data_IF_701662330708
#
_entry.id   IF_701662330708
#
_cell.length_a   1.000
_cell.length_b   1.000
_cell.length_c   1.000
_cell.angle_alpha   90.00
_cell.angle_beta   90.00
_cell.angle_gamma   90.00
#
_symmetry.space_group_name_H-M   'P 1'
#
loop_
_entity.id
_entity.type
_entity.pdbx_description
1 polymer ?
#
# COMPACT_ATOMS: atom_id res chain seq x y z
N UNK A 1 -27.85 -12.17 -0.94
CA UNK A 1 -26.52 -12.97 -0.48
C UNK A 1 -25.84 -12.89 -1.87
N UNK A 2 -24.68 -11.95 -1.52
CA UNK A 2 -23.43 -11.71 -2.31
C UNK A 2 -22.50 -13.28 -2.37
N UNK A 3 -22.76 -13.91 -3.43
CA UNK A 3 -21.96 -15.36 -3.88
C UNK A 3 -21.04 -14.28 -4.58
N UNK A 4 -20.00 -15.49 -3.67
CA UNK A 4 -18.07 -15.06 -4.12
C UNK A 4 -17.93 -15.97 -5.29
N UNK A 5 -17.00 -15.42 -5.96
CA UNK A 5 -16.28 -16.56 -7.47
C UNK A 5 -15.03 -16.85 -7.03
N UNK A 6 -14.92 -18.52 -6.44
CA UNK A 6 -13.66 -18.69 -6.01
C UNK A 6 -13.18 -19.51 -6.77
N UNK A 7 -11.84 -19.78 -7.83
CA UNK A 7 -11.50 -20.64 -8.60
C UNK A 7 -12.16 -20.83 -9.58
N UNK A 8 -13.37 -20.14 -10.45
CA UNK A 8 -14.22 -21.15 -11.23
C UNK A 8 -15.92 -21.45 -10.42
N UNK A 9 -15.96 -21.45 -9.03
CA UNK A 9 -16.64 -21.68 -8.41
C UNK A 9 -17.55 -20.17 -8.05
N UNK A 10 -19.06 -20.32 -7.97
CA UNK A 10 -19.65 -19.83 -7.05
C UNK A 10 -19.67 -20.40 -5.47
N UNK A 11 -19.73 -19.53 -4.45
CA UNK A 11 -19.73 -20.02 -2.95
C UNK A 11 -20.29 -18.92 -2.09
N UNK A 12 -21.21 -19.59 -1.58
CA UNK A 12 -22.05 -18.11 -0.64
C UNK A 12 -21.39 -18.05 0.77
N UNK A 13 -20.89 -17.41 1.11
CA UNK A 13 -19.81 -17.28 2.68
C UNK A 13 -20.72 -17.35 3.65
N UNK A 14 -20.42 -17.79 4.98
CA UNK A 14 -21.34 -17.73 6.35
C UNK A 14 -21.33 -16.57 6.45
N UNK A 15 -22.95 -16.58 6.84
CA UNK A 15 -23.39 -15.33 7.45
C UNK A 15 -23.32 -15.13 9.08
N UNK A 16 -23.09 -14.07 9.74
CA UNK A 16 -23.41 -14.44 11.39
C UNK A 16 -24.60 -13.71 11.28
N UNK A 17 -25.24 -14.16 12.71
CA UNK A 17 -26.15 -13.35 12.93
C UNK A 17 -26.02 -12.33 14.58
N UNK A 18 -25.70 -11.10 13.84
CA UNK A 18 -25.47 -9.80 14.43
C UNK A 18 -24.41 -9.38 14.14
N UNK A 19 -23.64 -8.67 14.15
CA UNK A 19 -22.63 -7.95 13.28
C UNK A 19 -21.64 -8.53 12.51
N UNK A 20 -21.30 -8.47 11.80
CA UNK A 20 -20.03 -9.06 10.63
C UNK A 20 -19.02 -9.54 11.21
N UNK A 21 -18.20 -7.75 11.70
CA UNK A 21 -17.13 -8.20 12.46
C UNK A 21 -17.35 -8.73 14.04
N UNK A 22 -16.47 -10.45 13.78
CA UNK A 22 -16.60 -10.72 14.76
C UNK A 22 -15.26 -10.90 15.81
N UNK A 23 -14.76 -10.13 15.22
CA UNK A 23 -13.31 -10.20 15.97
C UNK A 23 -13.84 -8.89 17.54
N UNK A 24 -14.79 -8.08 17.21
CA UNK A 24 -15.09 -7.11 18.35
C UNK A 24 -16.36 -7.88 19.04
N UNK A 25 -17.14 -8.96 18.97
CA UNK A 25 -18.16 -9.94 19.41
C UNK A 25 -17.40 -11.04 20.12
N UNK A 26 -17.66 -11.01 21.70
CA UNK A 26 -17.26 -12.53 22.48
C UNK A 26 -17.16 -13.75 22.00
N UNK A 27 -18.58 -14.06 21.22
CA UNK A 27 -19.31 -15.35 20.41
C UNK A 27 -20.09 -14.62 19.58
N UNK A 28 -20.05 -15.50 18.17
CA UNK A 28 -20.76 -15.55 17.57
C UNK A 28 -21.80 -16.50 16.94
N UNK A 29 -22.59 -16.70 16.28
CA UNK A 29 -23.39 -17.71 15.68
C UNK A 29 -23.60 -17.35 14.49
N UNK A 30 -23.82 -18.66 13.46
CA UNK A 30 -24.05 -18.27 12.23
C UNK A 30 -25.76 -18.43 12.21
N UNK A 31 -25.90 -17.81 10.42
CA UNK A 31 -27.48 -17.81 10.44
C UNK A 31 -27.33 -19.15 9.66
N UNK A 32 -28.55 -19.85 9.61
CA UNK A 32 -29.11 -21.40 9.19
C UNK A 32 -29.05 -21.42 7.56
N UNK A 33 -28.52 -22.23 7.24
CA UNK A 33 -28.88 -22.60 6.10
C UNK A 33 -30.67 -22.75 5.43
N UNK A 34 -30.55 -22.49 4.66
CA UNK A 34 -32.01 -22.77 3.90
C UNK A 34 -32.22 -24.43 4.08
N UNK A 35 -33.35 -25.01 4.65
CA UNK A 35 -33.78 -26.36 4.49
C UNK A 35 -34.45 -26.66 3.18
N UNK A 36 -33.84 -27.69 2.57
CA UNK A 36 -34.66 -28.13 1.52
C UNK A 36 -35.69 -28.93 1.44
N UNK A 37 -36.61 -28.59 1.12
CA UNK A 37 -37.74 -29.39 1.75
C UNK A 37 -37.84 -30.84 1.25
N UNK A 38 -38.53 -32.07 1.01
CA UNK A 38 -38.06 -33.50 0.90
C UNK A 38 -38.59 -33.54 -0.66
N UNK A 39 -39.79 -33.29 -0.89
CA UNK A 39 -40.55 -33.20 -1.89
C UNK A 39 -39.56 -32.32 -3.22
N UNK A 40 -38.85 -31.45 -2.53
CA UNK A 40 -37.49 -31.03 -3.71
C UNK A 40 -36.63 -31.88 -4.35
N UNK A 41 -36.12 -32.83 -3.54
CA UNK A 41 -35.11 -33.70 -4.31
C UNK A 41 -35.72 -35.05 -4.25
N UNK A 42 -34.87 -35.73 -5.58
CA UNK A 42 -35.36 -37.13 -5.64
C UNK A 42 -34.02 -38.05 -5.55
N UNK A 43 -33.25 -37.61 -5.64
CA UNK A 43 -31.71 -38.01 -5.65
C UNK A 43 -30.66 -37.54 -3.88
N UNK A 44 -29.93 -38.56 -3.57
CA UNK A 44 -29.06 -37.92 -2.73
C UNK A 44 -28.20 -36.56 -3.08
N UNK A 45 -28.10 -35.85 -2.53
CA UNK A 45 -27.24 -34.64 -3.11
C UNK A 45 -25.43 -35.21 -3.64
N UNK A 46 -25.39 -35.73 -2.54
CA UNK A 46 -24.11 -36.09 -2.55
C UNK A 46 -23.53 -37.57 -3.81
N UNK A 47 -23.96 -38.58 -3.59
CA UNK A 47 -24.11 -39.60 -3.98
C UNK A 47 -24.76 -39.85 -5.48
N UNK A 48 -25.56 -38.61 -6.14
CA UNK A 48 -26.74 -38.87 -6.77
C UNK A 48 -27.64 -40.28 -6.82
N UNK A 49 -27.16 -41.19 -6.29
CA UNK A 49 -28.41 -42.11 -5.96
C UNK A 49 -29.87 -41.80 -5.73
N UNK A 50 -30.96 -42.38 -6.34
CA UNK A 50 -32.17 -42.25 -6.75
C UNK A 50 -32.71 -42.81 -4.83
N UNK A 51 -33.70 -41.76 -4.32
CA UNK A 51 -35.09 -42.08 -3.28
C UNK A 51 -35.60 -43.18 -3.46
N UNK A 52 -36.09 -43.84 -2.29
CA UNK A 52 -36.82 -45.18 -2.19
C UNK A 52 -37.24 -45.22 -1.15
N UNK A 53 -38.14 -46.38 -0.60
CA UNK A 53 -38.64 -47.08 0.41
C UNK A 53 -37.51 -47.35 1.19
N UNK A 54 -36.10 -48.12 1.02
CA UNK A 54 -35.30 -48.33 1.81
C UNK A 54 -34.26 -47.15 1.67
N UNK A 55 -33.75 -46.31 0.77
CA UNK A 55 -33.14 -45.48 0.70
C UNK A 55 -33.67 -44.04 1.41
N UNK A 56 -34.22 -43.91 2.27
CA UNK A 56 -34.70 -42.46 3.13
C UNK A 56 -33.84 -41.08 3.28
N UNK A 57 -34.69 -40.14 3.29
CA UNK A 57 -33.98 -38.92 2.72
C UNK A 57 -33.45 -38.78 4.15
N UNK A 58 -31.81 -37.72 4.29
CA UNK A 58 -31.56 -37.25 5.54
C UNK A 58 -30.84 -35.86 5.27
N UNK A 59 -31.03 -35.01 6.02
CA UNK A 59 -30.52 -33.54 6.25
C UNK A 59 -29.29 -33.36 6.58
N UNK A 60 -28.80 -32.94 6.21
CA UNK A 60 -27.77 -32.20 6.98
C UNK A 60 -27.65 -30.98 7.77
N UNK A 61 -27.66 -30.72 9.06
CA UNK A 61 -28.04 -29.77 9.99
C UNK A 61 -27.26 -28.14 9.57
N UNK A 62 -26.05 -28.47 8.74
CA UNK A 62 -25.11 -27.31 8.40
C UNK A 62 -25.41 -26.93 7.15
N UNK A 63 -25.77 -27.68 6.24
CA UNK A 63 -26.35 -26.97 4.97
C UNK A 63 -27.97 -27.10 4.28
N UNK A 64 -28.46 -27.50 5.27
CA UNK A 64 -29.84 -28.18 4.84
C UNK A 64 -30.12 -28.88 3.79
N UNK A 65 -29.23 -29.50 2.91
CA UNK A 65 -29.21 -30.33 1.96
C UNK A 65 -29.79 -31.91 2.30
N UNK A 66 -30.32 -32.30 1.36
CA UNK A 66 -30.51 -34.27 1.49
C UNK A 66 -29.62 -34.84 0.91
N UNK A 67 -29.40 -36.08 2.01
CA UNK A 67 -28.46 -37.32 1.57
C UNK A 67 -29.26 -38.37 1.77
N UNK A 68 -28.42 -39.56 1.63
CA UNK A 68 -29.09 -41.15 1.97
C UNK A 68 -28.07 -40.77 3.26
N UNK A 69 -28.70 -42.25 4.12
CA UNK A 69 -27.63 -42.74 5.14
C UNK A 69 -25.85 -42.49 5.57
N UNK A 70 -25.72 -43.29 4.33
CA UNK A 70 -24.32 -43.11 3.92
C UNK A 70 -23.74 -42.08 3.94
N UNK A 71 -24.16 -41.06 3.33
CA UNK A 71 -23.20 -39.62 2.94
C UNK A 71 -23.77 -38.89 4.08
N UNK A 72 -24.23 -39.14 4.80
CA UNK A 72 -24.97 -38.54 6.36
C UNK A 72 -24.86 -39.22 7.37
N UNK A 73 -24.21 -39.79 7.59
CA UNK A 73 -24.19 -40.92 8.86
C UNK A 73 -23.72 -40.63 10.29
N UNK A 74 -22.73 -39.39 10.56
CA UNK A 74 -22.19 -39.01 11.52
C UNK A 74 -23.07 -37.99 12.17
N UNK A 75 -23.01 -37.49 13.71
CA UNK A 75 -23.43 -36.49 14.34
C UNK A 75 -22.33 -35.61 14.76
N UNK A 76 -22.57 -34.35 15.11
CA UNK A 76 -21.69 -33.55 15.54
C UNK A 76 -22.77 -32.48 16.41
N UNK A 77 -22.19 -32.00 17.35
CA UNK A 77 -22.97 -30.31 18.04
C UNK A 77 -22.65 -29.60 16.61
N UNK A 78 -23.86 -28.24 16.98
CA UNK A 78 -23.69 -27.33 16.05
C UNK A 78 -23.78 -26.20 16.70
N UNK A 79 -22.82 -25.63 17.83
CA UNK A 79 -23.12 -24.34 18.91
C UNK A 79 -22.93 -23.43 18.01
N UNK A 80 -22.54 -23.32 16.67
CA UNK A 80 -22.26 -22.26 15.64
C UNK A 80 -23.42 -21.90 15.11
N UNK A 81 -24.25 -22.62 15.18
CA UNK A 81 -26.04 -22.54 14.68
C UNK A 81 -27.03 -22.64 15.83
N UNK A 82 -25.97 -22.47 17.51
CA UNK A 82 -27.38 -22.28 18.51
C UNK A 82 -27.49 -23.76 18.61
N UNK A 83 -26.71 -24.81 18.31
CA UNK A 83 -27.64 -26.21 18.58
C UNK A 83 -26.57 -26.58 19.32
N UNK A 84 -26.72 -27.54 20.89
CA UNK A 84 -25.27 -27.61 21.74
C UNK A 84 -25.85 -29.53 21.63
N UNK A 85 -27.23 -30.18 20.95
CA UNK A 85 -26.86 -31.71 20.56
C UNK A 85 -26.55 -31.87 19.57
N UNK A 86 -25.84 -32.84 19.29
CA UNK A 86 -25.25 -33.82 17.74
C UNK A 86 -26.40 -34.41 17.31
N UNK A 87 -26.08 -33.06 15.99
CA UNK A 87 -26.72 -33.59 14.47
C UNK A 87 -26.41 -33.77 13.27
N UNK A 88 -27.06 -34.34 12.57
CA UNK A 88 -26.51 -35.04 11.25
C UNK A 88 -25.60 -34.40 10.55
N UNK A 89 -24.37 -34.78 10.04
CA UNK A 89 -23.88 -33.62 9.61
C UNK A 89 -23.21 -34.47 8.11
N UNK A 90 -23.53 -33.88 6.58
CA UNK A 90 -23.09 -34.88 5.27
C UNK A 90 -21.45 -34.72 5.52
N UNK A 91 -20.99 -35.92 4.34
CA UNK A 91 -19.44 -36.03 4.41
C UNK A 91 -18.93 -34.38 3.64
N UNK A 92 -19.23 -34.01 3.30
CA UNK A 92 -18.68 -32.59 2.23
C UNK A 92 -18.96 -31.76 3.62
N UNK A 93 -19.94 -31.51 4.70
CA UNK A 93 -19.94 -30.39 5.99
C UNK A 93 -18.87 -30.84 6.83
N UNK A 94 -18.88 -32.11 7.23
CA UNK A 94 -18.49 -32.42 8.34
C UNK A 94 -16.70 -31.92 8.64
N UNK A 95 -15.95 -32.44 8.16
CA UNK A 95 -14.14 -31.93 8.41
C UNK A 95 -14.47 -30.27 9.12
N UNK A 96 -14.44 -29.37 8.94
CA UNK A 96 -14.76 -27.93 8.25
C UNK A 96 -16.12 -27.87 9.85
N UNK A 97 -16.97 -28.30 10.02
CA UNK A 97 -17.63 -28.33 10.73
C UNK A 97 -17.47 -28.94 12.28
N UNK A 98 -16.58 -30.05 12.32
CA UNK A 98 -15.79 -30.63 13.25
C UNK A 98 -14.74 -29.65 14.46
N UNK A 99 -14.11 -28.64 13.15
CA UNK A 99 -12.95 -27.99 13.48
C UNK A 99 -13.54 -26.88 14.17
N UNK A 100 -14.92 -26.11 13.03
CA UNK A 100 -15.48 -25.18 13.69
C UNK A 100 -16.03 -25.39 15.50
N UNK A 101 -16.72 -26.95 15.56
CA UNK A 101 -17.06 -27.03 16.90
C UNK A 101 -16.25 -26.81 18.05
N UNK A 102 -14.77 -27.76 17.42
CA UNK A 102 -13.80 -27.85 18.65
C UNK A 102 -13.58 -26.85 19.03
N UNK A 103 -13.20 -25.53 18.07
CA UNK A 103 -12.85 -24.34 18.20
C UNK A 103 -13.54 -23.78 19.32
N UNK A 104 -14.69 -24.10 19.66
CA UNK A 104 -15.57 -23.51 20.66
C UNK A 104 -15.41 -23.93 21.90
N UNK A 105 -14.89 -25.17 22.11
CA UNK A 105 -14.09 -26.27 23.45
C UNK A 105 -13.56 -25.08 23.97
N UNK A 106 -12.99 -24.94 25.27
CA UNK A 106 -12.58 -23.80 26.61
C UNK A 106 -10.89 -24.75 26.19
N UNK A 107 -11.19 -25.80 25.88
CA UNK A 107 -9.73 -26.66 25.88
C UNK A 107 -8.98 -26.24 24.77
N UNK A 108 -7.15 -25.64 25.47
CA UNK A 108 -6.56 -25.00 24.29
C UNK A 108 -6.29 -25.66 23.32
N UNK A 109 -6.06 -27.52 23.62
CA UNK A 109 -5.61 -28.63 23.10
C UNK A 109 -6.09 -28.47 21.32
N UNK A 110 -7.69 -28.26 21.92
CA UNK A 110 -8.69 -28.30 20.74
C UNK A 110 -8.87 -27.49 19.63
N UNK A 111 -8.36 -26.03 20.64
CA UNK A 111 -8.79 -24.78 20.12
C UNK A 111 -7.41 -24.59 18.99
N UNK A 112 -6.10 -25.19 19.41
CA UNK A 112 -4.98 -25.24 18.52
C UNK A 112 -5.27 -26.51 17.47
N UNK A 113 -6.05 -27.55 17.68
CA UNK A 113 -6.31 -28.73 16.57
C UNK A 113 -6.82 -28.18 15.32
N UNK A 114 -7.75 -27.41 15.75
CA UNK A 114 -8.76 -26.86 15.09
C UNK A 114 -8.35 -25.91 14.58
N UNK A 115 -7.78 -24.99 14.76
CA UNK A 115 -6.87 -23.92 13.32
C UNK A 115 -5.85 -24.28 12.90
N UNK A 116 -5.42 -25.66 13.53
CA UNK A 116 -4.26 -26.48 12.47
C UNK A 116 -4.66 -27.34 11.35
N UNK A 117 -5.88 -27.55 11.50
CA UNK A 117 -6.72 -28.21 10.64
C UNK A 117 -7.50 -27.40 9.49
N UNK A 118 -8.15 -26.38 9.57
CA UNK A 118 -8.72 -25.14 9.10
C UNK A 118 -7.70 -24.69 8.30
N UNK A 119 -6.27 -24.40 8.70
CA UNK A 119 -5.28 -23.64 8.02
C UNK A 119 -4.83 -25.18 6.35
N UNK A 120 -4.72 -26.19 7.29
CA UNK A 120 -4.62 -27.44 5.85
C UNK A 120 -5.73 -26.99 4.98
N UNK A 121 -7.12 -27.07 5.10
CA UNK A 121 -8.25 -27.02 4.26
C UNK A 121 -8.31 -25.50 3.55
N UNK A 122 -7.47 -25.14 3.93
CA UNK A 122 -7.21 -23.59 3.17
C UNK A 122 -6.18 -23.84 2.14
N UNK A 123 -5.50 -24.88 2.01
CA UNK A 123 -4.05 -25.17 1.47
C UNK A 123 -4.70 -26.09 0.37
N UNK A 124 -6.00 -26.54 -0.16
CA UNK A 124 -6.88 -27.16 -1.31
C UNK A 124 -8.17 -26.15 -1.37
N UNK A 125 -8.23 -25.97 -2.86
CA UNK A 125 -9.09 -25.11 -3.16
C UNK A 125 -10.71 -25.77 -2.79
N UNK A 126 -11.33 -26.44 -3.02
CA UNK A 126 -12.07 -27.59 -2.26
C UNK A 126 -12.20 -27.32 -0.77
N UNK A 127 -11.32 -27.91 0.17
CA UNK A 127 -11.11 -26.73 1.34
C UNK A 127 -11.60 -25.50 2.04
N UNK A 128 -10.88 -24.82 1.27
CA UNK A 128 -10.78 -23.28 1.15
C UNK A 128 -12.46 -22.85 0.86
N UNK A 129 -13.08 -23.20 -0.20
CA UNK A 129 -14.69 -23.30 -0.23
C UNK A 129 -15.09 -23.30 1.00
N UNK A 130 -15.29 -24.32 1.67
CA UNK A 130 -15.88 -25.07 3.04
C UNK A 130 -15.51 -24.17 3.84
N UNK A 131 -14.07 -23.52 4.17
CA UNK A 131 -13.90 -22.46 5.15
C UNK A 131 -14.53 -21.81 5.25
N UNK A 132 -14.57 -21.26 3.76
CA UNK A 132 -15.55 -19.81 3.82
C UNK A 132 -17.11 -20.12 3.61
N UNK A 133 -17.66 -21.29 3.66
CA UNK A 133 -19.11 -21.67 3.77
C UNK A 133 -19.49 -21.60 4.67
N UNK A 134 -18.83 -22.30 5.45
CA UNK A 134 -19.49 -22.98 6.86
C UNK A 134 -18.66 -22.51 8.46
N UNK A 135 -18.48 -21.48 8.08
CA UNK A 135 -17.85 -20.43 9.34
C UNK A 135 -16.75 -20.20 9.68
N UNK A 136 -15.63 -21.00 8.77
CA UNK A 136 -13.83 -20.87 8.91
C UNK A 136 -13.49 -19.80 9.41
N UNK A 137 -14.11 -18.88 8.60
CA UNK A 137 -13.42 -17.55 8.53
C UNK A 137 -13.43 -16.88 10.05
N UNK A 138 -14.87 -16.96 10.22
CA UNK A 138 -15.29 -16.43 11.42
C UNK A 138 -14.48 -16.81 12.65
N UNK A 139 -14.39 -18.57 12.75
CA UNK A 139 -13.66 -19.10 13.81
C UNK A 139 -11.96 -18.42 13.92
N UNK A 140 -11.34 -18.40 12.53
CA UNK A 140 -10.15 -17.67 12.71
C UNK A 140 -10.19 -16.67 13.03
N UNK A 141 -10.92 -15.44 12.71
CA UNK A 141 -11.09 -14.41 13.47
C UNK A 141 -11.65 -14.40 14.65
N UNK A 142 -12.32 -15.28 15.36
CA UNK A 142 -12.51 -15.50 16.79
C UNK A 142 -11.17 -15.62 17.34
N UNK A 143 -10.33 -16.75 17.12
CA UNK A 143 -9.70 -17.37 17.52
C UNK A 143 -8.01 -16.28 17.18
N UNK A 144 -8.13 -15.16 16.88
CA UNK A 144 -7.28 -14.15 16.87
C UNK A 144 -6.60 -13.69 18.13
N UNK A 145 -7.81 -14.01 19.05
CA UNK A 145 -8.30 -13.48 20.62
C UNK A 145 -7.65 -13.85 21.73
N UNK A 146 -7.04 -15.79 21.37
CA UNK A 146 -6.86 -15.87 22.38
C UNK A 146 -5.08 -15.61 22.82
N UNK A 147 -4.65 -15.97 23.76
CA UNK A 147 -3.29 -15.26 24.52
C UNK A 147 -2.26 -16.53 24.16
N UNK A 148 -2.49 -17.80 23.68
CA UNK A 148 -1.09 -18.37 23.25
C UNK A 148 -0.73 -18.03 21.65
N UNK A 149 0.55 -17.39 21.44
CA UNK A 149 0.97 -16.71 20.01
C UNK A 149 1.36 -18.00 19.19
N UNK A 150 1.33 -19.29 19.25
CA UNK A 150 0.96 -20.56 18.37
C UNK A 150 0.11 -20.43 17.62
N UNK A 151 -1.42 -20.22 18.68
CA UNK A 151 -2.77 -19.87 18.00
C UNK A 151 -2.72 -18.71 16.92
N UNK A 152 -2.42 -17.59 17.61
CA UNK A 152 -2.06 -16.63 16.58
C UNK A 152 -1.19 -16.63 15.33
N UNK A 153 0.04 -17.21 15.37
CA UNK A 153 0.49 -17.31 14.26
C UNK A 153 0.18 -18.34 13.40
N UNK A 154 -0.88 -19.43 13.69
CA UNK A 154 -1.28 -19.86 12.88
C UNK A 154 -2.69 -19.84 12.42
N UNK A 155 -3.50 -18.63 13.09
CA UNK A 155 -4.48 -17.72 12.11
C UNK A 155 -3.48 -17.02 11.60
N UNK A 156 -2.76 -16.61 11.63
CA UNK A 156 -2.01 -15.05 10.44
C UNK A 156 -1.99 -15.97 9.07
N UNK A 157 -1.15 -17.04 9.33
CA UNK A 157 -0.96 -18.23 8.28
C UNK A 157 -2.10 -18.37 7.71
N UNK A 158 -3.53 -18.80 8.27
CA UNK A 158 -4.81 -19.25 7.43
C UNK A 158 -5.31 -17.81 6.28
N UNK A 159 -5.06 -16.61 7.39
CA UNK A 159 -5.41 -15.43 6.60
C UNK A 159 -4.62 -15.25 5.47
N UNK A 160 -3.39 -15.14 6.14
CA UNK A 160 -2.98 -14.81 4.68
C UNK A 160 -2.63 -15.61 2.98
N UNK A 161 -3.53 -17.20 3.71
CA UNK A 161 -3.65 -18.22 2.33
C UNK A 161 -4.64 -17.31 1.71
N UNK A 162 -6.15 -17.22 2.97
CA UNK A 162 -7.19 -16.40 2.50
C UNK A 162 -7.14 -15.58 1.12
N UNK A 163 -6.22 -14.64 1.83
CA UNK A 163 -6.03 -13.73 1.41
C UNK A 163 -5.52 -13.62 -0.05
N UNK A 164 -4.73 -13.78 -0.54
CA UNK A 164 -4.01 -14.81 -2.09
C UNK A 164 -5.31 -14.21 -2.75
N UNK A 165 -6.73 -14.90 -2.50
CA UNK A 165 -7.73 -15.12 -3.24
C UNK A 165 -8.64 -13.22 -3.22
N UNK A 166 -8.09 -12.07 -3.94
CA UNK A 166 -9.21 -11.43 -4.83
C UNK A 166 -10.44 -10.73 -4.11
N UNK A 167 -11.50 -12.14 -4.18
CA UNK A 167 -12.74 -12.24 -4.07
C UNK A 167 -13.28 -12.32 -2.71
N UNK A 168 -12.38 -12.18 -2.10
CA UNK A 168 -12.51 -12.27 -0.25
C UNK A 168 -12.00 -11.33 0.13
N UNK A 169 -11.47 -10.34 -0.24
CA UNK A 169 -10.86 -9.52 0.03
C UNK A 169 -11.78 -8.51 1.24
N UNK A 170 -13.00 -7.99 0.90
CA UNK A 170 -13.74 -7.49 1.42
C UNK A 170 -14.78 -8.48 2.70
N UNK A 171 -15.41 -9.64 2.05
CA UNK A 171 -15.31 -10.46 3.28
C UNK A 171 -14.97 -10.41 4.29
N UNK A 172 -13.21 -11.20 4.26
CA UNK A 172 -12.44 -10.77 5.38
C UNK A 172 -12.48 -9.82 5.86
N UNK A 173 -12.71 -8.28 5.17
CA UNK A 173 -12.11 -7.30 5.94
C UNK A 173 -13.45 -7.50 6.91
N UNK A 174 -15.06 -7.27 6.79
CA UNK A 174 -16.01 -7.00 7.14
C UNK A 174 -16.65 -8.34 8.04
N UNK A 175 -15.12 -9.47 7.94
CA UNK A 175 -15.50 -10.41 8.93
C UNK A 175 -14.35 -9.78 10.24
N UNK A 176 -13.97 -9.01 10.10
CA UNK A 176 -13.02 -7.94 11.11
C UNK A 176 -11.35 -8.88 11.13
N UNK A 177 -10.96 -9.56 10.07
CA UNK A 177 -9.80 -9.69 9.54
C UNK A 177 -8.55 -8.84 10.35
N UNK A 178 -8.95 -7.68 9.07
CA UNK A 178 -7.83 -7.07 9.49
C UNK A 178 -7.57 -6.48 10.87
N UNK A 179 -8.54 -6.00 11.75
CA UNK A 179 -8.15 -5.58 12.61
C UNK A 179 -7.33 -6.82 13.94
N UNK A 180 -8.43 -8.47 13.42
CA UNK A 180 -7.45 -9.26 14.19
C UNK A 180 -6.23 -9.51 14.35
N UNK A 181 -5.23 -9.14 12.58
CA UNK A 181 -4.18 -9.20 12.36
C UNK A 181 -3.58 -8.08 12.56
N UNK A 182 -3.82 -6.96 13.08
CA UNK A 182 -3.80 -5.64 13.41
C UNK A 182 -3.25 -5.69 14.73
N UNK A 183 -4.14 -6.98 15.73
CA UNK A 183 -3.87 -7.13 17.50
C UNK A 183 -2.87 -8.10 17.38
N UNK A 184 -2.05 -8.76 16.69
CA UNK A 184 -1.46 -9.74 16.83
C UNK A 184 -0.29 -9.14 16.32
N UNK A 185 -0.30 -8.66 15.02
CA UNK A 185 1.41 -7.50 14.73
C UNK A 185 1.78 -6.47 16.04
N UNK A 186 0.55 -6.08 16.87
CA UNK A 186 0.71 -5.24 17.63
C UNK A 186 1.69 -5.78 18.74
N UNK A 187 1.41 -7.22 19.01
CA UNK A 187 1.84 -7.93 20.07
C UNK A 187 3.04 -8.89 20.22
N UNK A 188 2.76 -9.26 19.05
CA UNK A 188 4.37 -10.22 18.45
C UNK A 188 5.74 -9.81 18.27
N UNK A 189 6.61 -10.41 19.32
CA UNK A 189 7.49 -9.66 19.29
C UNK A 189 8.19 -10.14 18.15
N UNK A 190 9.69 -9.49 17.36
CA UNK A 190 10.51 -10.02 16.46
C UNK A 190 10.90 -11.23 16.39
N UNK A 191 11.13 -12.23 17.56
CA UNK A 191 11.71 -13.43 17.10
C UNK A 191 10.53 -14.37 16.70
N UNK A 192 9.87 -14.07 16.46
CA UNK A 192 7.93 -14.66 15.59
C UNK A 192 8.37 -14.37 14.13
N UNK A 193 9.12 -14.22 13.42
CA UNK A 193 9.64 -13.47 11.59
C UNK A 193 8.51 -13.82 10.81
N UNK A 194 8.08 -15.52 10.89
CA UNK A 194 7.31 -15.89 9.78
C UNK A 194 5.89 -15.72 10.26
N UNK A 195 5.18 -15.24 11.50
CA UNK A 195 4.06 -14.75 11.62
C UNK A 195 4.08 -12.96 11.18
N UNK A 196 5.16 -12.47 11.46
CA UNK A 196 5.04 -10.97 11.32
C UNK A 196 4.97 -10.57 9.91
N UNK A 197 5.76 -11.37 9.24
CA UNK A 197 5.63 -11.34 7.62
C UNK A 197 4.16 -11.73 7.27
N UNK A 198 3.72 -12.94 7.54
CA UNK A 198 2.49 -13.48 7.06
C UNK A 198 1.58 -12.47 7.30
N UNK A 199 1.41 -11.79 8.34
CA UNK A 199 0.57 -10.50 8.93
C UNK A 199 0.94 -9.28 7.88
N UNK A 200 2.08 -8.96 8.44
CA UNK A 200 2.22 -7.51 7.59
C UNK A 200 1.97 -7.66 5.52
N UNK A 201 2.43 -8.85 5.36
CA UNK A 201 2.18 -9.11 3.79
C UNK A 201 0.58 -9.25 3.37
N UNK A 202 -0.05 -10.20 4.26
CA UNK A 202 -1.55 -9.90 4.45
C UNK A 202 -2.19 -7.69 5.06
N UNK A 203 -1.95 -7.24 5.37
CA UNK A 203 -2.40 -5.85 5.68
C UNK A 203 -1.68 -5.20 4.06
N UNK A 204 -0.65 -5.27 3.59
CA UNK A 204 0.06 -4.72 2.45
C UNK A 204 -1.27 -5.41 1.29
N UNK A 205 -1.76 -6.34 1.54
CA UNK A 205 -2.86 -6.85 0.30
C UNK A 205 -4.26 -5.78 0.00
N UNK A 206 -4.79 -5.93 1.64
CA UNK A 206 -5.64 -4.95 1.71
C UNK A 206 -5.51 -3.73 0.95
N UNK A 207 -3.92 -2.92 1.56
CA UNK A 207 -4.00 -1.75 1.61
C UNK A 207 -3.89 -1.07 -0.11
N UNK A 208 -3.81 -2.34 -0.82
CA UNK A 208 -3.48 -2.14 -2.24
C UNK A 208 -4.78 -1.38 -2.67
N UNK A 209 -5.93 -1.62 -1.82
CA UNK A 209 -7.15 -1.29 -2.58
C UNK A 209 -7.78 0.00 -1.65
N UNK A 210 -8.26 1.22 -2.19
CA UNK A 210 -8.76 2.25 -1.31
C UNK A 210 -9.37 2.26 -0.25
N UNK A 211 -10.75 1.32 -0.51
CA UNK A 211 -11.93 0.97 0.51
C UNK A 211 -11.56 0.36 1.37
N UNK A 212 -10.45 -0.98 1.12
CA UNK A 212 -9.89 -1.45 2.20
C UNK A 212 -8.52 -0.61 2.87
N UNK A 213 -7.95 0.15 2.58
CA UNK A 213 -6.76 0.83 2.99
C UNK A 213 -7.58 1.81 4.36
N UNK A 214 -8.37 2.50 3.90
CA UNK A 214 -9.30 3.17 4.95
C UNK A 214 -9.86 2.22 5.89
N UNK A 215 -10.51 1.05 5.89
CA UNK A 215 -11.26 0.77 7.10
C UNK A 215 -9.44 -0.17 7.67
N UNK A 216 -8.41 -0.54 6.91
CA UNK A 216 -6.90 -0.59 7.80
C UNK A 216 -6.79 0.44 9.09
N UNK A 217 -6.81 1.41 8.12
CA UNK A 217 -6.58 2.52 8.92
C UNK A 217 -7.65 2.96 10.45
N UNK A 218 -8.83 2.74 10.29
CA UNK A 218 -9.87 2.61 10.90
C UNK A 218 -9.75 1.02 11.62
N UNK A 219 -9.43 0.40 11.81
CA UNK A 219 -8.74 -1.41 12.54
C UNK A 219 -7.45 -0.94 12.82
N UNK A 220 -6.56 -0.10 12.70
CA UNK A 220 -5.20 0.42 13.93
C UNK A 220 -4.29 -0.42 12.66
N UNK A 221 -4.12 -0.17 11.65
CA UNK A 221 -3.33 -0.71 11.09
C UNK A 221 -1.62 -0.03 10.69
N UNK A 222 -2.07 1.13 11.41
CA UNK A 222 -0.80 2.68 11.25
C UNK A 222 0.29 1.68 12.37
N UNK A 223 -0.17 1.66 13.43
CA UNK A 223 0.80 1.18 14.45
C UNK A 223 1.81 0.15 14.60
N UNK A 224 1.08 -0.90 14.03
CA UNK A 224 2.27 -2.17 13.38
C UNK A 224 2.84 -2.17 12.62
N UNK A 225 2.53 -1.10 11.46
CA UNK A 225 3.29 -0.83 10.33
C UNK A 225 4.20 0.23 10.91
N UNK A 226 4.08 0.90 11.24
CA UNK A 226 5.41 1.81 11.78
C UNK A 226 6.27 0.84 12.88
N UNK A 227 6.22 0.49 13.62
CA UNK A 227 6.83 -0.78 14.37
C UNK A 227 7.65 -1.37 13.40
N UNK A 228 7.05 -1.88 12.94
CA UNK A 228 7.60 -3.08 11.91
C UNK A 228 8.58 -2.59 11.08
N UNK A 229 8.47 -1.32 10.38
CA UNK A 229 9.09 -0.74 9.48
C UNK A 229 10.71 0.22 9.74
N UNK A 230 10.79 -0.05 11.57
CA UNK A 230 12.17 0.60 12.15
C UNK A 230 12.72 -0.36 13.09
N UNK A 231 12.10 -1.34 13.73
CA UNK A 231 12.60 -2.64 14.29
C UNK A 231 13.22 -3.53 14.30
N UNK A 232 12.50 -4.00 12.79
CA UNK A 232 12.92 -5.27 12.33
C UNK A 232 14.27 -4.87 11.49
N UNK A 233 14.96 -6.44 12.25
CA UNK A 233 16.11 -6.79 11.79
C UNK A 233 16.21 -7.88 10.21
N UNK A 234 15.00 -8.15 9.82
CA UNK A 234 14.63 -8.82 9.20
C UNK A 234 14.16 -8.28 7.59
N UNK A 235 15.16 -8.33 6.74
CA UNK A 235 15.11 -7.63 5.59
C UNK A 235 14.04 -7.68 4.51
N UNK A 236 13.32 -8.85 4.81
CA UNK A 236 11.62 -9.37 4.42
C UNK A 236 9.98 -8.78 5.06
N UNK A 237 10.91 -8.37 6.76
CA UNK A 237 9.40 -7.85 7.60
C UNK A 237 9.95 -6.23 7.33
N UNK A 238 10.74 -5.80 6.91
CA UNK A 238 11.16 -4.15 6.52
C UNK A 238 10.63 -3.50 5.50
N UNK A 239 10.53 -4.85 4.58
CA UNK A 239 10.76 -4.25 3.12
C UNK A 239 9.25 -3.75 2.89
N UNK A 240 8.04 -5.31 3.51
CA UNK A 240 6.85 -5.26 3.62
C UNK A 240 6.06 -4.26 4.28
N UNK A 241 7.01 -4.19 5.60
CA UNK A 241 6.51 -3.21 6.15
C UNK A 241 6.26 -1.63 5.49
N UNK A 242 7.42 -1.28 4.91
CA UNK A 242 7.75 0.10 3.92
C UNK A 242 6.78 0.40 2.92
N UNK A 243 6.96 -0.99 2.41
CA UNK A 243 5.84 -1.28 1.40
C UNK A 243 4.14 -0.56 1.54
N UNK A 244 4.02 -1.28 2.99
CA UNK A 244 2.68 -0.95 3.41
C UNK A 244 2.74 0.15 3.71
N UNK A 245 3.34 0.92 4.54
CA UNK A 245 3.31 2.27 5.26
C UNK A 245 3.48 3.46 4.01
N UNK A 246 4.18 2.91 2.36
CA UNK A 246 4.48 3.67 1.12
C UNK A 246 2.60 3.63 0.50
N UNK A 247 1.79 2.87 0.57
CA UNK A 247 0.43 2.83 0.49
C UNK A 247 -0.28 3.71 1.50
N UNK A 248 -0.59 3.33 2.74
CA UNK A 248 -0.97 3.91 3.30
C UNK A 248 -0.31 5.76 3.75
N UNK A 249 0.81 6.09 3.19
CA UNK A 249 1.18 7.67 3.12
C UNK A 249 0.66 8.08 1.69
N UNK A 250 0.44 7.15 0.47
CA UNK A 250 -0.43 7.82 -0.41
C UNK A 250 -1.95 8.91 0.04
N UNK A 251 -2.04 8.12 1.13
CA UNK A 251 -3.51 9.35 1.97
C UNK A 251 -2.88 10.38 2.62
N UNK A 252 -3.05 11.53 2.00
CA UNK A 252 -2.68 12.58 2.81
C UNK A 252 -3.11 12.89 4.37
N UNK A 253 -3.95 12.56 4.78
CA UNK A 253 -4.58 12.13 6.32
C UNK A 253 -3.89 11.58 7.18
N UNK A 254 -3.15 10.70 6.43
CA UNK A 254 -2.07 10.01 7.88
C UNK A 254 -0.83 10.90 8.12
N UNK A 255 -0.21 11.45 6.74
CA UNK A 255 1.33 11.99 6.88
C UNK A 255 1.40 13.21 8.15
N UNK A 256 0.58 13.52 8.48
CA UNK A 256 0.94 14.11 9.70
C UNK A 256 1.27 13.23 11.09
N UNK A 257 0.25 11.66 11.16
CA UNK A 257 0.16 10.90 11.84
C UNK A 257 1.76 9.94 11.63
N UNK A 258 1.99 9.74 10.64
CA UNK A 258 3.35 9.62 10.40
C UNK A 258 4.50 9.80 11.13
N UNK A 259 4.27 11.11 10.25
CA UNK A 259 5.62 12.23 10.77
C UNK A 259 5.41 12.27 12.65
N UNK A 260 4.64 12.43 13.05
CA UNK A 260 4.41 12.87 14.59
C UNK A 260 4.98 11.52 15.22
N UNK A 261 4.75 10.57 14.48
CA UNK A 261 5.09 9.12 15.58
C UNK A 261 6.38 9.11 16.54
N UNK A 262 5.94 8.59 17.82
CA UNK A 262 7.54 8.62 18.68
C UNK A 262 8.33 7.79 18.43
N UNK A 263 8.27 6.64 17.54
CA UNK A 263 8.67 5.84 16.54
C UNK A 263 9.88 6.70 15.51
N UNK A 264 11.34 6.35 15.90
CA UNK A 264 11.87 7.05 14.40
C UNK A 264 11.54 6.77 13.61
N UNK A 265 10.30 6.70 12.63
CA UNK A 265 10.09 6.03 11.49
C UNK A 265 11.10 6.84 10.24
N UNK A 266 11.18 7.97 10.67
CA UNK A 266 11.44 8.98 9.25
C UNK A 266 12.81 8.96 9.12
N UNK A 267 13.74 8.71 10.03
CA UNK A 267 15.14 8.40 10.27
C UNK A 267 15.28 6.88 9.82
N UNK A 268 14.43 6.17 9.88
CA UNK A 268 14.90 4.54 9.55
C UNK A 268 14.07 4.45 8.27
N UNK A 269 13.47 5.32 7.99
CA UNK A 269 12.82 5.22 6.40
C UNK A 269 13.43 5.81 5.42
N UNK A 270 14.76 6.78 6.09
CA UNK A 270 15.46 7.57 5.26
C UNK A 270 16.93 7.26 5.53
N UNK A 271 17.19 6.38 6.31
CA UNK A 271 18.48 5.13 6.25
C UNK A 271 18.39 4.02 5.13
N UNK A 272 17.19 3.36 5.00
CA UNK A 272 16.69 3.02 4.28
C UNK A 272 16.75 2.93 2.40
N UNK A 273 16.50 4.37 2.32
CA UNK A 273 16.81 4.73 1.16
C UNK A 273 18.58 4.56 0.29
N UNK A 274 19.26 4.47 1.55
CA UNK A 274 20.70 4.16 1.04
C UNK A 274 20.82 2.82 1.01
N UNK A 275 20.09 1.89 1.25
CA UNK A 275 20.16 0.33 1.28
C UNK A 275 20.53 -0.39 -0.08
N UNK A 276 21.31 -1.69 0.27
CA UNK A 276 21.71 -1.99 -0.78
C UNK A 276 20.77 -2.72 -1.75
N UNK A 277 19.73 -2.97 -1.41
CA UNK A 277 18.63 -3.72 -2.06
C UNK A 277 17.87 -2.18 -2.76
N UNK A 278 18.10 -2.48 -4.04
CA UNK A 278 16.93 -1.59 -4.84
C UNK A 278 15.54 -1.44 -4.48
N UNK A 279 14.97 -2.55 -4.23
CA UNK A 279 13.58 -2.41 -3.70
C UNK A 279 13.31 -1.83 -2.84
N UNK A 280 14.31 -1.99 -1.51
CA UNK A 280 14.36 -1.29 -0.20
C UNK A 280 14.71 0.47 -0.48
N UNK A 281 15.28 0.48 -1.58
CA UNK A 281 15.38 1.95 -1.99
C UNK A 281 14.38 2.80 -2.47
N UNK A 282 13.90 2.08 -3.57
CA UNK A 282 12.85 2.60 -4.28
C UNK A 282 11.25 2.42 -3.61
N UNK A 283 11.12 1.36 -2.38
CA UNK A 283 9.85 2.06 -2.01
C UNK A 283 10.00 2.74 -0.89
N UNK A 284 10.95 2.88 0.20
CA UNK A 284 11.85 4.24 1.08
C UNK A 284 11.89 5.29 0.16
N UNK A 285 12.42 5.92 -0.66
CA UNK A 285 12.08 6.93 -1.55
C UNK A 285 10.67 7.17 -2.06
N UNK A 286 9.51 6.19 -2.30
CA UNK A 286 8.67 6.37 -2.83
C UNK A 286 7.21 7.07 -1.90
N UNK A 287 7.91 6.49 -0.30
CA UNK A 287 6.97 7.06 0.74
C UNK A 287 7.81 7.93 1.21
N UNK A 288 8.70 8.91 1.05
CA UNK A 288 9.53 9.79 1.06
C UNK A 288 8.67 10.93 0.32
N UNK A 289 8.52 10.51 -0.70
CA UNK A 289 8.22 11.60 -2.10
C UNK A 289 6.67 11.85 -1.38
N UNK A 290 5.95 11.11 -0.73
CA UNK A 290 4.48 11.36 -0.39
C UNK A 290 4.68 12.12 0.60
N UNK A 291 5.32 11.76 1.50
CA UNK A 291 5.32 12.46 2.97
C UNK A 291 5.89 14.11 2.21
N UNK A 292 6.69 14.34 1.28
CA UNK A 292 7.19 15.69 1.15
C UNK A 292 6.11 16.37 0.25
N UNK A 293 5.13 15.81 -0.36
CA UNK A 293 3.84 16.55 -1.38
C UNK A 293 3.03 17.70 0.44
N UNK A 294 3.19 17.14 1.10
CA UNK A 294 2.90 17.73 2.32
C UNK A 294 3.02 19.64 2.96
N UNK A 295 3.28 20.23 3.99
CA UNK A 295 3.53 21.56 4.30
C UNK A 295 5.37 21.67 4.51
N UNK A 296 5.77 22.80 4.62
CA UNK A 296 6.58 23.12 5.01
C UNK A 296 7.56 22.52 6.17
N UNK A 297 6.64 22.44 7.26
CA UNK A 297 7.57 21.67 8.16
C UNK A 297 7.52 20.23 8.13
N UNK A 298 6.72 19.71 7.49
CA UNK A 298 7.05 18.23 6.99
C UNK A 298 8.17 17.89 6.12
N UNK A 299 8.18 18.92 4.99
CA UNK A 299 9.75 19.25 4.38
C UNK A 299 11.17 19.54 5.56
N UNK A 300 10.78 19.88 6.24
CA UNK A 300 11.98 20.56 7.00
C UNK A 300 12.31 19.22 7.74
N UNK A 301 11.14 18.84 8.36
CA UNK A 301 11.36 17.65 9.00
C UNK A 301 12.05 16.21 8.44
N UNK A 302 11.68 15.99 7.12
CA UNK A 302 12.42 14.65 5.93
C UNK A 302 14.08 15.67 6.12
N UNK A 303 14.43 16.71 5.69
CA UNK A 303 15.82 17.56 5.82
C UNK A 303 16.55 16.80 7.15
N UNK A 304 15.77 17.49 8.45
CA UNK A 304 16.25 16.69 9.58
C UNK A 304 16.86 15.62 9.59
N UNK A 305 16.14 14.31 9.56
CA UNK A 305 15.79 12.86 9.53
C UNK A 305 16.80 12.42 8.44
N UNK A 306 17.12 13.25 6.92
CA UNK A 306 18.09 12.70 6.10
C UNK A 306 19.55 13.02 6.63
N UNK A 307 19.37 14.34 7.53
CA UNK A 307 20.91 14.53 7.80
C UNK A 307 21.09 13.74 9.14
N UNK A 308 20.13 13.70 10.05
CA UNK A 308 20.06 12.57 11.11
C UNK A 308 21.15 10.79 10.57
N UNK A 309 19.82 9.97 9.65
CA UNK A 309 20.34 9.28 8.53
C UNK A 309 21.26 9.34 8.09
N UNK A 310 22.33 10.12 8.01
CA UNK A 310 23.91 10.14 7.28
C UNK A 310 23.38 10.54 5.97
N UNK A 311 22.95 11.43 5.65
CA UNK A 311 22.41 11.95 4.32
C UNK A 311 22.13 11.10 3.01
N UNK A 312 21.05 10.17 3.52
CA UNK A 312 20.73 8.80 2.47
C UNK A 312 20.28 9.65 0.92
N UNK A 313 19.75 10.91 1.19
CA UNK A 313 19.77 10.60 -0.04
C UNK A 313 20.16 11.41 -0.91
N UNK A 314 21.77 11.81 -0.92
CA UNK A 314 22.59 12.02 -1.56
C UNK A 314 23.11 10.95 -2.19
N UNK A 315 23.34 9.84 -1.22
CA UNK A 315 24.19 8.59 -1.78
C UNK A 315 22.58 7.75 -2.54
N UNK A 316 22.05 7.73 -3.02
CA UNK A 316 20.56 7.56 -3.88
C UNK A 316 21.02 8.37 -4.81
N UNK A 317 21.03 9.94 -4.55
CA UNK A 317 20.86 10.50 -6.58
C UNK A 317 21.89 10.32 -6.89
N UNK A 318 23.15 10.40 -6.18
CA UNK A 318 24.43 9.95 -6.71
C UNK A 318 25.10 8.39 -7.44
N UNK A 319 24.12 7.58 -6.60
CA UNK A 319 24.26 6.31 -7.06
C UNK A 319 23.74 6.16 -8.80
N UNK A 320 24.16 4.64 -9.25
CA UNK A 320 24.01 4.40 -10.12
C UNK A 320 22.90 3.20 -10.69
N UNK A 321 22.02 3.11 -9.59
CA UNK A 321 20.63 1.54 -9.64
C UNK A 321 20.71 0.90 -10.91
N UNK A 322 20.44 -0.21 -10.79
CA UNK A 322 19.80 -0.58 -12.26
C UNK A 322 18.07 0.00 -12.08
N UNK A 323 17.66 -0.44 -11.41
CA UNK A 323 16.13 -0.14 -11.56
C UNK A 323 16.39 1.43 -11.07
N UNK A 324 15.80 1.95 -12.58
CA UNK A 324 15.85 3.69 -12.48
C UNK A 324 14.71 4.42 -11.71
N UNK A 325 13.88 3.63 -11.31
CA UNK A 325 13.03 3.69 -10.37
C UNK A 325 13.67 4.60 -9.24
N UNK A 326 14.37 4.15 -8.25
CA UNK A 326 15.59 4.38 -7.59
C UNK A 326 15.77 6.12 -8.17
N UNK A 327 15.89 6.33 -8.78
CA UNK A 327 16.51 7.66 -9.36
C UNK A 327 15.29 8.76 -9.60
N UNK A 328 14.08 8.15 -10.17
CA UNK A 328 13.36 8.58 -10.29
C UNK A 328 12.24 9.35 -9.11
N UNK A 329 12.47 8.59 -8.15
CA UNK A 329 11.93 8.89 -6.82
C UNK A 329 13.15 9.79 -5.76
N UNK A 330 13.94 9.88 -6.13
CA UNK A 330 14.88 10.48 -5.43
C UNK A 330 15.10 12.43 -5.80
N UNK A 331 15.28 12.20 -7.82
CA UNK A 331 14.89 13.15 -8.14
C UNK A 331 13.80 14.20 -7.71
N UNK A 332 12.40 12.94 -7.73
CA UNK A 332 11.59 13.30 -7.03
C UNK A 332 11.36 14.30 -5.44
N UNK A 333 11.67 13.42 -4.77
CA UNK A 333 11.88 13.78 -3.76
C UNK A 333 12.54 14.88 -3.25
N UNK A 334 13.53 15.06 -3.90
CA UNK A 334 14.85 16.34 -4.24
C UNK A 334 13.82 17.78 -4.88
N UNK A 335 12.98 17.52 -5.65
CA UNK A 335 12.39 18.72 -6.49
C UNK A 335 11.35 19.09 -5.51
N UNK A 336 10.91 17.92 -4.51
CA UNK A 336 9.80 18.49 -3.56
C UNK A 336 10.05 19.17 -2.53
N UNK A 337 11.33 18.72 -1.89
CA UNK A 337 12.05 19.85 -0.92
C UNK A 337 13.10 20.60 -1.04
N UNK A 338 13.03 21.14 -2.42
CA UNK A 338 13.72 22.26 -2.93
C UNK A 338 12.68 23.66 -3.02
N UNK A 339 11.17 23.51 -2.44
CA UNK A 339 10.60 24.31 -2.75
C UNK A 339 10.41 25.08 -1.32
N UNK A 340 10.76 24.38 -0.18
CA UNK A 340 11.33 25.25 0.74
C UNK A 340 12.63 26.42 1.06
N UNK A 341 11.78 27.50 1.31
CA UNK A 341 13.38 28.97 1.67
C UNK A 341 14.47 28.28 2.79
N UNK A 342 13.62 27.58 3.44
CA UNK A 342 14.42 27.33 4.97
C UNK A 342 15.49 26.43 4.94
N UNK A 343 15.33 25.31 3.95
CA UNK A 343 16.20 24.22 3.86
C UNK A 343 17.32 24.31 3.08
N UNK A 344 17.17 25.45 2.22
CA UNK A 344 18.01 25.36 0.86
C UNK A 344 19.60 25.20 1.42
N UNK A 345 20.10 25.59 2.43
CA UNK A 345 21.50 25.47 2.55
C UNK A 345 21.70 23.82 2.95
N UNK A 346 21.09 22.85 3.78
CA UNK A 346 20.93 21.68 3.67
C UNK A 346 20.88 20.73 2.87
N UNK A 347 20.29 21.62 1.83
CA UNK A 347 19.99 20.89 0.24
C UNK A 347 21.03 20.83 -0.77
N UNK A 348 22.19 21.56 -0.79
CA UNK A 348 23.12 21.89 -1.51
C UNK A 348 23.60 20.98 -1.97
N UNK A 349 24.24 19.79 -1.40
CA UNK A 349 24.74 18.67 -2.34
C UNK A 349 23.85 18.03 -3.26
N UNK A 350 22.34 18.02 -2.88
CA UNK A 350 21.26 17.33 -3.56
C UNK A 350 20.89 18.08 -5.08
N UNK A 351 21.03 19.21 -4.49
CA UNK A 351 21.33 20.45 -5.77
C UNK A 351 21.96 19.84 -6.86
N UNK A 352 23.93 19.74 -6.53
CA UNK A 352 24.52 18.80 -6.68
C UNK A 352 24.65 17.70 -7.49
N UNK A 353 23.81 16.88 -7.13
CA UNK A 353 23.44 15.13 -7.42
C UNK A 353 22.74 15.47 -8.20
N UNK A 354 21.58 16.16 -8.45
CA UNK A 354 20.51 16.56 -10.06
C UNK A 354 21.73 16.87 -11.19
N UNK A 355 22.75 17.26 -10.67
CA UNK A 355 23.57 18.03 -11.78
C UNK A 355 24.28 17.56 -12.24
N UNK A 356 24.71 16.02 -11.65
CA UNK A 356 25.36 15.03 -11.75
C UNK A 356 24.28 14.26 -12.68
N UNK A 357 22.98 13.94 -11.81
CA UNK A 357 22.29 13.04 -13.07
C UNK A 357 22.17 13.73 -14.43
N UNK A 358 21.58 15.06 -14.41
CA UNK A 358 21.74 15.65 -15.54
C UNK A 358 23.30 15.52 -16.93
N UNK A 359 23.97 15.02 -16.29
CA UNK A 359 25.20 14.85 -17.10
C UNK A 359 25.27 13.50 -17.85
N UNK A 360 24.61 12.87 -17.29
CA UNK A 360 24.47 11.32 -17.97
C UNK A 360 23.61 11.28 -19.15
N UNK A 361 24.43 10.60 -20.11
CA UNK A 361 23.70 10.63 -21.79
C UNK A 361 22.59 10.43 -21.55
N UNK A 362 22.16 10.02 -21.27
CA UNK A 362 20.39 9.48 -21.22
C UNK A 362 19.80 9.16 -20.45
N UNK A 363 18.47 9.98 -20.17
CA UNK A 363 17.59 10.04 -19.17
C UNK A 363 16.26 9.30 -19.44
N UNK A 364 15.25 8.60 -18.25
CA UNK A 364 14.36 8.51 -18.99
C UNK A 364 13.13 9.50 -18.50
N UNK A 365 12.27 10.00 -19.29
CA UNK A 365 11.48 11.13 -19.31
C UNK A 365 11.17 11.44 -18.30
N UNK A 366 10.45 10.79 -17.16
CA UNK A 366 10.15 10.63 -15.64
C UNK A 366 10.84 11.78 -14.75
N UNK A 367 12.45 10.91 -15.36
CA UNK A 367 13.62 11.32 -14.29
C UNK A 367 14.27 12.52 -14.68
N UNK A 368 14.15 12.94 -16.24
CA UNK A 368 14.45 13.93 -16.97
C UNK A 368 13.63 14.81 -16.68
N UNK A 369 12.27 15.14 -16.37
CA UNK A 369 11.09 16.11 -15.62
C UNK A 369 11.51 16.58 -14.38
N UNK A 370 11.57 15.17 -13.29
CA UNK A 370 11.96 15.45 -11.84
C UNK A 370 13.09 16.29 -11.96
N UNK A 371 14.12 16.17 -12.29
CA UNK A 371 15.89 16.69 -12.39
C UNK A 371 15.26 18.27 -12.91
N UNK A 372 14.85 18.49 -14.24
CA UNK A 372 14.26 19.62 -14.38
C UNK A 372 13.87 20.72 -13.75
N UNK A 373 12.49 19.85 -12.77
CA UNK A 373 11.73 20.38 -11.60
C UNK A 373 12.42 21.01 -10.96
N UNK A 374 13.20 19.96 -10.44
CA UNK A 374 13.91 20.17 -8.84
C UNK A 374 14.95 21.31 -9.45
N UNK A 375 15.87 21.66 -10.48
CA UNK A 375 16.89 22.36 -10.53
C UNK A 375 16.02 23.85 -11.08
N UNK A 376 14.63 23.95 -11.35
CA UNK A 376 13.74 25.08 -11.47
C UNK A 376 13.64 25.79 -10.21
N UNK A 377 13.14 24.96 -9.26
CA UNK A 377 13.08 24.81 -7.97
C UNK A 377 14.17 25.43 -6.95
N UNK A 378 15.40 25.06 -6.94
CA UNK A 378 16.61 25.84 -6.80
C UNK A 378 16.69 26.95 -7.45
N UNK A 379 16.62 26.93 -8.38
CA UNK A 379 16.88 28.22 -9.25
C UNK A 379 16.01 29.33 -8.62
N UNK A 380 14.52 29.25 -8.15
CA UNK A 380 14.30 30.28 -7.55
C UNK A 380 15.19 31.29 -6.20
N UNK A 381 16.15 30.40 -5.66
CA UNK A 381 17.00 31.03 -4.67
C UNK A 381 17.95 31.46 -4.77
N UNK A 382 18.30 32.96 -4.05
CA UNK A 382 19.61 33.49 -4.35
C UNK A 382 20.69 33.14 -4.59
N UNK A 383 20.72 32.36 -3.53
CA UNK A 383 22.07 31.51 -2.51
C UNK A 383 22.57 30.54 -3.93
N UNK A 384 21.49 29.90 -4.47
CA UNK A 384 21.57 28.57 -5.98
C UNK A 384 22.13 29.28 -6.88
N UNK A 385 22.25 30.97 -6.70
CA UNK A 385 22.00 30.94 -8.24
C UNK A 385 23.70 30.93 -8.89
N UNK A 386 24.40 30.91 -8.35
CA UNK A 386 25.95 30.22 -8.71
C UNK A 386 26.40 28.92 -9.19
N UNK A 387 25.47 27.89 -8.44
CA UNK A 387 25.37 26.69 -9.05
C UNK A 387 24.67 26.31 -9.85
N UNK A 388 23.33 26.85 -10.23
CA UNK A 388 22.88 26.52 -11.36
C UNK A 388 23.66 27.23 -12.34
N UNK A 389 23.44 28.55 -12.33
CA UNK A 389 24.83 29.20 -13.85
C UNK A 389 25.45 28.55 -14.20
N UNK A 390 26.41 27.44 -13.30
CA UNK A 390 27.25 26.43 -14.02
C UNK A 390 26.69 25.38 -14.29
N UNK A 391 25.69 24.89 -14.67
CA UNK A 391 24.46 24.02 -14.42
C UNK A 391 23.80 24.59 -16.37
N UNK A 392 23.98 25.75 -16.37
CA UNK A 392 22.88 26.21 -17.20
C UNK A 392 23.59 25.99 -19.03
N UNK A 393 24.22 25.58 -19.36
CA UNK A 393 24.94 25.53 -20.23
C UNK A 393 23.70 24.04 -20.73
N UNK A 394 23.98 22.88 -19.55
CA UNK A 394 23.22 21.37 -19.44
C UNK A 394 22.01 21.76 -19.58
N UNK A 395 21.58 22.20 -18.83
CA UNK A 395 20.09 22.92 -18.54
C UNK A 395 19.38 23.20 -20.29
N UNK A 396 20.25 24.24 -20.77
CA UNK A 396 19.68 24.67 -21.91
C UNK A 396 20.01 23.57 -23.02
N UNK A 397 20.84 22.40 -23.34
CA UNK A 397 21.27 21.78 -23.99
C UNK A 397 20.02 20.90 -23.97
N UNK A 398 20.30 20.16 -22.98
CA UNK A 398 19.63 18.75 -22.48
C UNK A 398 17.72 19.24 -21.86
N UNK A 399 17.37 19.94 -21.49
CA UNK A 399 16.29 20.34 -20.68
C UNK A 399 15.59 21.16 -21.85
N UNK A 400 16.53 22.63 -22.32
CA UNK A 400 15.36 23.65 -23.18
C UNK A 400 14.96 22.64 -24.37
N UNK A 401 15.78 22.04 -25.09
CA UNK A 401 16.22 21.52 -26.70
C UNK A 401 15.17 20.54 -26.51
N UNK A 402 14.92 20.18 -25.17
CA UNK A 402 13.90 18.48 -24.97
C UNK A 402 12.73 18.74 -25.63
N UNK A 403 12.63 17.72 -26.43
CA UNK A 403 11.06 17.46 -27.03
C UNK A 403 9.76 17.24 -26.17
N UNK A 404 10.01 17.04 -24.37
CA UNK A 404 9.29 16.89 -23.94
C UNK A 404 9.02 18.55 -23.37
N UNK A 405 7.58 18.90 -23.37
CA UNK A 405 7.01 20.19 -23.23
C UNK A 405 7.53 20.57 -22.01
N UNK A 406 6.82 19.67 -20.65
CA UNK A 406 6.71 19.99 -19.44
C UNK A 406 8.58 20.25 -18.69
N UNK A 407 9.62 19.25 -18.93
CA UNK A 407 11.28 19.92 -19.03
C UNK A 407 11.31 20.90 -19.95
N UNK A 408 11.08 21.05 -21.28
CA UNK A 408 11.38 22.68 -21.47
C UNK A 408 10.53 23.87 -20.82
N UNK A 409 9.24 23.88 -20.22
CA UNK A 409 8.82 24.52 -19.30
C UNK A 409 9.73 24.58 -17.58
N UNK A 410 10.28 23.70 -17.14
CA UNK A 410 10.41 23.84 -16.17
C UNK A 410 12.55 24.50 -16.47
N UNK A 411 13.05 24.28 -17.46
CA UNK A 411 14.05 24.85 -18.35
C UNK A 411 14.14 25.84 -17.94
N UNK A 412 12.83 26.35 -18.71
CA UNK A 412 12.66 27.92 -19.19
C UNK A 412 12.75 28.72 -17.77
N UNK A 413 11.52 28.14 -16.87
CA UNK A 413 11.93 28.64 -15.22
C UNK A 413 13.20 28.39 -14.56
N UNK A 414 13.85 28.05 -14.88
CA UNK A 414 15.44 28.16 -14.68
C UNK A 414 15.87 28.71 -14.82
N UNK A 415 16.10 29.08 -16.18
CA UNK A 415 16.70 29.70 -17.15
C UNK A 415 16.24 31.68 -16.38
N UNK A 416 15.20 31.35 -16.18
CA UNK A 416 14.41 33.07 -15.93
C UNK A 416 14.52 33.25 -14.22
N UNK A 417 14.44 32.60 -13.30
CA UNK A 417 14.80 32.79 -12.04
C UNK A 417 16.38 32.95 -12.21
N UNK A 418 17.70 32.59 -12.91
CA UNK A 418 18.82 32.69 -12.89
C UNK A 418 19.06 34.17 -13.62
N UNK A 419 18.05 34.23 -14.69
CA UNK A 419 18.38 35.12 -15.08
C UNK A 419 17.89 36.86 -14.28
N UNK A 420 16.62 37.08 -13.26
CA UNK A 420 16.60 37.80 -12.91
C UNK A 420 17.63 37.90 -11.46
N UNK A 421 18.88 37.07 -11.73
CA UNK A 421 20.00 37.75 -10.50
C UNK A 421 20.98 37.51 -11.70
N UNK A 422 21.40 37.12 -12.69
CA UNK A 422 22.52 37.27 -13.17
C UNK A 422 22.14 37.36 -14.51
N UNK A 423 21.62 38.59 -15.00
CA UNK A 423 21.36 38.82 -16.41
C UNK A 423 21.60 38.74 -17.67
N UNK A 424 23.40 39.41 -17.25
CA UNK A 424 24.27 39.81 -18.88
C UNK A 424 24.75 38.57 -19.05
N UNK A 425 25.46 37.13 -17.87
CA UNK A 425 26.10 36.29 -18.19
C UNK A 425 24.95 35.13 -18.70
N UNK A 426 23.76 34.91 -18.00
CA UNK A 426 22.62 34.20 -18.55
C UNK A 426 22.38 34.53 -20.28
N UNK A 427 22.38 35.83 -20.55
CA UNK A 427 22.04 36.37 -21.45
C UNK A 427 23.18 35.82 -22.93
N UNK A 428 24.37 35.93 -21.81
CA UNK A 428 25.85 35.52 -23.42
C UNK A 428 25.83 34.12 -23.38
N UNK A 429 25.09 33.29 -22.14
CA UNK A 429 25.06 31.66 -22.59
C UNK A 429 23.99 31.67 -23.44
N UNK A 430 22.59 32.00 -23.27
CA UNK A 430 21.59 31.58 -24.06
C UNK A 430 21.90 32.05 -25.74
N UNK A 431 22.95 33.56 -25.79
CA UNK A 431 23.29 33.67 -27.17
C UNK A 431 24.35 33.21 -27.87
N UNK A 432 25.09 32.28 -26.70
CA UNK A 432 25.78 30.80 -27.41
C UNK A 432 25.08 29.89 -27.98
N UNK A 433 23.92 29.01 -27.09
CA UNK A 433 23.43 28.52 -27.51
C UNK A 433 21.58 28.12 -26.78
N UNK A 434 20.69 28.12 -27.75
CA UNK A 434 19.70 27.87 -26.91
C UNK A 434 18.59 29.06 -26.87
N UNK A 435 19.18 30.31 -26.96
CA UNK A 435 17.84 31.70 -27.28
C UNK A 435 16.88 31.45 -28.28
N UNK A 436 16.94 30.37 -29.32
CA UNK A 436 16.03 30.54 -30.66
C UNK A 436 14.77 29.77 -29.82
N UNK A 437 15.56 28.31 -29.19
CA UNK A 437 14.12 27.77 -27.99
C UNK A 437 13.93 27.60 -27.39
N UNK A 438 14.47 29.19 -26.69
CA UNK A 438 13.53 30.40 -25.18
C UNK A 438 13.23 30.81 -25.89
N UNK A 439 13.05 31.73 -27.15
CA UNK A 439 11.74 32.79 -27.28
C UNK A 439 10.83 31.58 -28.18
N UNK A 440 11.21 30.51 -29.30
CA UNK A 440 10.03 29.62 -29.60
C UNK A 440 9.36 29.36 -28.29
N UNK A 441 9.94 29.08 -26.94
CA UNK A 441 9.16 28.30 -26.18
C UNK A 441 8.12 29.22 -25.43
N UNK A 442 8.79 30.27 -25.68
CA UNK A 442 7.95 32.01 -24.69
C UNK A 442 6.72 32.03 -25.55
N UNK A 443 7.00 32.66 -27.12
CA UNK A 443 6.08 32.69 -28.25
C UNK A 443 4.16 31.66 -27.79
N UNK A 444 5.12 30.36 -27.32
CA UNK A 444 3.81 29.78 -27.03
C UNK A 444 3.00 29.88 -25.90
N UNK A 445 3.17 30.54 -24.88
CA UNK A 445 2.86 30.60 -23.67
C UNK A 445 1.81 32.07 -23.59
N UNK A 446 0.72 31.03 -23.53
CA UNK A 446 -0.68 32.11 -23.38
C UNK A 446 -0.77 33.38 -22.80
N UNK A 447 -0.71 34.65 -23.65
CA UNK A 447 -0.87 35.80 -22.76
C UNK A 447 0.73 36.82 -22.79
N UNK A 448 1.72 35.52 -22.82
CA UNK A 448 2.65 36.40 -22.45
C UNK A 448 3.11 37.85 -23.27
N UNK A 449 3.06 37.50 -24.84
CA UNK A 449 3.04 38.77 -25.71
C UNK A 449 2.22 39.98 -25.31
N UNK A 450 0.97 39.81 -24.88
CA UNK A 450 0.20 40.79 -24.06
C UNK A 450 1.10 41.22 -23.14
N UNK A 451 1.41 40.91 -21.84
CA UNK A 451 2.01 41.03 -20.83
C UNK A 451 3.46 42.05 -21.15
N UNK A 452 4.38 41.01 -22.23
CA UNK A 452 5.29 41.81 -22.41
C UNK A 452 5.06 43.30 -23.12
N UNK A 453 4.35 43.59 -24.10
CA UNK A 453 3.71 44.31 -25.02
C UNK A 453 3.28 45.76 -23.49
N UNK A 454 2.07 45.09 -22.78
CA UNK A 454 1.83 45.94 -21.35
C UNK A 454 3.15 46.50 -20.50
N UNK A 455 3.72 45.66 -20.36
CA UNK A 455 5.34 46.45 -19.63
C UNK A 455 6.00 47.35 -20.47
N UNK A 456 5.96 46.85 -21.76
CA UNK A 456 6.92 48.08 -22.22
C UNK A 456 6.34 49.17 -22.77
N UNK A 457 4.73 49.28 -22.96
CA UNK A 457 3.88 50.50 -23.05
C UNK A 457 4.09 51.09 -21.54
N UNK A 458 3.92 50.70 -20.65
CA UNK A 458 4.55 51.44 -19.03
C UNK A 458 5.43 51.75 -18.95
N UNK A 459 6.57 51.67 -20.03
CA UNK A 459 7.73 52.45 -20.25
C UNK A 459 8.06 53.47 -21.11
N UNK A 460 7.29 53.18 -22.14
CA UNK A 460 7.71 54.04 -23.32
C UNK A 460 5.89 54.19 -23.94
N UNK A 461 5.04 55.12 -22.91
CA UNK A 461 3.75 55.44 -23.40
C UNK A 461 4.17 55.86 -24.67
N UNK A 462 2.46 55.47 -25.44
CA UNK A 462 1.88 56.23 -27.08
C UNK A 462 2.40 57.72 -26.65
N UNK A 463 3.65 58.59 -27.48
CA UNK A 463 3.96 59.71 -27.13
C UNK A 463 2.84 60.78 -28.38
N UNK A 464 1.67 61.40 -28.22
CA UNK A 464 0.94 61.75 -28.86
C UNK A 464 1.35 63.33 -29.11
N UNK A 465 2.32 63.76 -29.20
CA UNK A 465 3.58 64.52 -29.50
C UNK A 465 4.64 64.37 -30.02
N UNK A 466 5.78 64.74 -30.95
CA UNK A 466 7.43 64.34 -31.10
C UNK A 466 7.76 64.63 -30.19
N UNK A 467 8.62 63.94 -29.31
CA UNK A 467 9.56 63.92 -28.64
C UNK A 467 10.71 65.28 -28.50
#
# INVERSE_FOLDING_TARGET
MSTVKLEGRFITPAIVNGPPDVFTTPKFTLLKSRWIADDEVSVCQWCKNKFNQLRRKHHCRQCGNVFCSKCCNEKIPLPQLGIEEPERVCESCRPVTEFVTKSMSPLQNFKSEAVDNLVNQCGEITGLCRVVELGGVQTLVSLAKSDKLVIQGKVIAALQILSTHQPLHRYLAEAGAIKAICSILTKVDMSHEETLVKGISTLNIFCRLPDLRSKALEDGALEPVLRLSCTSRCNAVSLVAVSTLSLIAEEMSTHNKIMESQLNVLTSVCSLASSEDEQMQEVSLKTLCFLSLGSNWQKHRIVQEDFTAGRSLQKAIRGNPKNQQVLCNAACLIANLATSSEDQGGLQDLLEGLGEVLKKDSLNPDLHGHVARGLANFARFQQNASKIKNLLPLVIFKCLKSNNSHVKMHAMRAIFNVMSINPSETCSELLRDGAGELLEGLSRLTGLTAAIQDALLAQAPDLTRPL
#
